data_IF_967900091836
#
_entry.id   IF_967900091836
#
_cell.length_a   1.000
_cell.length_b   1.000
_cell.length_c   1.000
_cell.angle_alpha   90.00
_cell.angle_beta   90.00
_cell.angle_gamma   90.00
#
_symmetry.space_group_name_H-M   'P 1'
#
loop_
_entity.id
_entity.type
_entity.pdbx_description
1 polymer ?
#
# COMPACT_ATOMS: atom_id res chain seq x y z
N UNK A 1 13.12 2.71 -2.13
CA UNK A 1 12.36 1.61 -2.42
C UNK A 1 11.21 1.79 -3.00
N UNK A 2 10.62 0.55 -3.76
CA UNK A 2 9.16 1.19 -3.96
C UNK A 2 8.45 0.12 -4.25
N UNK A 3 7.20 -0.61 -3.88
CA UNK A 3 5.93 -1.86 -4.21
C UNK A 3 4.73 -1.28 -4.40
N UNK A 4 4.07 -2.37 -5.18
CA UNK A 4 3.09 -1.93 -6.26
C UNK A 4 2.00 -3.66 -5.89
N UNK A 5 0.80 -2.98 -5.08
CA UNK A 5 -0.16 -4.25 -4.92
C UNK A 5 0.26 -5.40 -3.96
N UNK A 6 -0.01 -6.51 -4.90
CA UNK A 6 1.06 -7.78 -3.76
C UNK A 6 2.42 -7.40 -3.33
N UNK A 7 3.31 -6.98 -4.02
CA UNK A 7 4.15 -6.15 -3.76
C UNK A 7 4.67 -5.02 -2.69
N UNK A 8 3.79 -4.56 -2.37
CA UNK A 8 3.55 -3.70 -1.20
C UNK A 8 4.05 -3.77 0.24
N UNK A 9 3.44 -5.47 0.87
CA UNK A 9 3.68 -6.24 1.48
C UNK A 9 4.62 -6.79 1.54
N UNK A 10 5.75 -6.85 0.43
CA UNK A 10 7.10 -8.01 1.00
C UNK A 10 8.23 -6.37 0.75
N UNK A 11 7.33 -5.46 -0.02
CA UNK A 11 8.60 -3.73 0.45
C UNK A 11 8.26 -3.36 1.61
N UNK A 12 7.09 -3.94 2.59
CA UNK A 12 7.00 -3.07 3.40
C UNK A 12 8.10 -3.82 4.64
N UNK A 13 8.37 -5.38 4.31
CA UNK A 13 8.99 -6.25 5.26
C UNK A 13 10.46 -6.02 5.13
N UNK A 14 10.72 -5.27 3.66
CA UNK A 14 12.31 -5.38 3.07
C UNK A 14 12.53 -4.12 3.93
N UNK A 15 11.98 -2.90 3.89
CA UNK A 15 11.56 -1.51 4.60
C UNK A 15 11.82 -1.88 5.96
N UNK A 16 11.21 -2.69 6.37
CA UNK A 16 11.13 -3.10 8.29
C UNK A 16 12.42 -3.12 8.31
N UNK A 17 12.77 -4.33 7.44
CA UNK A 17 14.28 -4.77 8.06
C UNK A 17 15.65 -3.48 7.82
N UNK A 18 15.40 -2.79 6.86
CA UNK A 18 16.50 -2.34 6.17
C UNK A 18 16.42 -0.59 5.98
N UNK A 19 15.41 0.12 6.47
CA UNK A 19 15.00 1.54 6.88
C UNK A 19 15.70 2.49 5.83
N UNK A 20 14.75 1.98 4.67
CA UNK A 20 15.14 3.33 3.35
C UNK A 20 15.19 4.59 3.92
N UNK A 21 15.46 5.76 3.62
CA UNK A 21 14.80 6.75 3.68
C UNK A 21 13.40 7.16 2.81
N UNK A 22 13.13 6.38 1.92
CA UNK A 22 11.91 7.09 1.29
C UNK A 22 10.98 5.55 0.98
N UNK A 23 9.87 4.95 0.96
CA UNK A 23 9.26 3.79 0.34
C UNK A 23 7.82 4.50 0.03
N UNK A 24 7.84 4.17 -1.14
CA UNK A 24 6.69 4.30 -2.44
C UNK A 24 6.33 2.83 -2.31
N UNK A 25 4.38 3.33 -2.05
CA UNK A 25 3.78 2.20 -2.30
C UNK A 25 2.96 2.55 -2.96
N UNK A 26 2.27 1.30 -4.07
CA UNK A 26 1.43 1.93 -5.13
C UNK A 26 0.59 0.82 -4.22
N UNK A 27 -0.88 1.13 -4.39
CA UNK A 27 -1.73 0.68 -4.49
C UNK A 27 -1.81 -0.46 -3.47
N UNK A 28 -1.32 0.21 -1.93
CA UNK A 28 -0.88 -1.03 -0.79
C UNK A 28 -2.43 -1.47 -0.62
N UNK A 29 -2.16 -3.23 -0.08
CA UNK A 29 -3.47 -3.37 0.83
C UNK A 29 -2.76 -3.17 2.36
N UNK A 30 -3.93 -3.02 3.20
CA UNK A 30 -3.97 -3.47 5.01
C UNK A 30 -3.16 -4.17 5.59
N UNK A 31 -3.82 -5.43 5.24
CA UNK A 31 -3.18 -6.86 5.10
C UNK A 31 -3.33 -8.00 4.21
N UNK A 32 -2.49 -9.01 3.88
CA UNK A 32 -3.48 -10.13 3.26
C UNK A 32 -4.75 -10.76 3.53
N UNK A 33 -4.99 -11.05 4.67
CA UNK A 33 -5.99 -11.44 5.03
C UNK A 33 -7.21 -10.88 4.35
N UNK A 34 -7.36 -8.94 4.67
CA UNK A 34 -8.30 -8.20 4.52
C UNK A 34 -8.72 -8.59 2.78
N UNK A 35 -7.56 -8.62 2.13
CA UNK A 35 -7.53 -8.65 0.33
C UNK A 35 -8.34 -10.34 0.12
N UNK A 36 -7.66 -11.32 0.25
CA UNK A 36 -8.44 -12.47 0.31
C UNK A 36 -9.59 -12.75 0.76
N UNK A 37 -10.46 -11.80 1.76
CA UNK A 37 -11.79 -12.21 1.99
C UNK A 37 -12.61 -11.32 1.37
N UNK A 38 -12.06 -9.89 0.70
CA UNK A 38 -12.57 -9.34 -0.26
C UNK A 38 -12.93 -10.22 -1.15
N UNK A 39 -11.52 -10.89 -1.85
CA UNK A 39 -11.76 -11.46 -3.15
C UNK A 39 -12.78 -13.15 -3.12
N UNK A 40 -12.28 -13.49 -2.16
CA UNK A 40 -12.29 -15.12 -1.63
C UNK A 40 -13.08 -15.05 -0.27
N UNK A 41 -14.15 -14.52 0.04
CA UNK A 41 -14.91 -15.05 1.22
C UNK A 41 -15.16 -16.56 1.55
N UNK A 42 -14.76 -16.91 0.81
CA UNK A 42 -15.40 -18.69 1.61
C UNK A 42 -14.14 -19.77 1.75
N UNK A 43 -13.14 -18.57 1.23
CA UNK A 43 -11.92 -19.65 1.84
C UNK A 43 -11.60 -19.68 3.80
N UNK A 44 -11.36 -20.43 4.15
CA UNK A 44 -10.89 -20.96 5.21
C UNK A 44 -10.06 -19.86 5.82
N UNK A 45 -10.58 -19.62 7.23
CA UNK A 45 -9.77 -18.53 7.99
C UNK A 45 -8.07 -19.13 8.36
N UNK A 46 -8.02 -20.51 8.54
CA UNK A 46 -7.19 -20.91 8.52
C UNK A 46 -6.11 -20.75 7.16
N UNK A 47 -6.15 -21.00 6.77
CA UNK A 47 -5.68 -20.93 5.49
C UNK A 47 -5.47 -19.42 4.95
N UNK A 48 -6.03 -18.57 5.15
CA UNK A 48 -5.69 -17.07 5.12
C UNK A 48 -4.68 -16.61 6.19
N UNK A 49 -4.84 -17.32 7.37
CA UNK A 49 -3.83 -16.65 8.22
C UNK A 49 -2.82 -17.47 7.91
N UNK A 50 -2.29 -18.24 7.19
CA UNK A 50 -0.95 -18.88 6.91
C UNK A 50 -0.07 -17.84 6.37
N UNK A 51 -0.57 -17.43 5.84
CA UNK A 51 -0.12 -16.84 4.38
C UNK A 51 -0.38 -14.83 4.73
N UNK A 52 0.22 -14.53 5.60
CA UNK A 52 0.08 -12.94 6.05
C UNK A 52 1.05 -11.89 5.89
N UNK A 53 0.78 -11.29 4.53
CA UNK A 53 2.02 -10.13 4.52
C UNK A 53 1.43 -9.07 5.47
N UNK A 54 1.57 -8.96 6.33
CA UNK A 54 1.05 -7.71 7.37
C UNK A 54 1.53 -6.23 7.42
N UNK A 55 1.16 -5.69 6.06
CA UNK A 55 1.67 -4.24 5.79
C UNK A 55 1.20 -3.28 7.37
N UNK A 56 -0.13 -3.65 7.34
CA UNK A 56 -0.34 -2.88 8.70
C UNK A 56 0.64 -2.57 10.06
N UNK A 57 1.13 -3.98 10.08
CA UNK A 57 2.36 -3.85 11.26
C UNK A 57 3.51 -3.43 10.90
N UNK A 58 4.04 -3.34 9.77
CA UNK A 58 5.39 -3.38 8.80
C UNK A 58 6.00 -1.60 8.67
N UNK A 59 4.54 -0.84 9.02
CA UNK A 59 4.65 0.57 8.41
C UNK A 59 5.18 1.54 9.37
N UNK A 60 4.36 1.42 10.51
CA UNK A 60 4.34 2.08 11.65
C UNK A 60 5.49 2.12 12.01
N UNK A 61 6.72 1.27 12.30
CA UNK A 61 7.86 0.66 12.66
C UNK A 61 8.84 1.12 11.63
N UNK A 62 8.57 1.69 10.16
CA UNK A 62 9.51 2.07 9.59
C UNK A 62 9.96 3.64 10.00
N UNK A 63 11.53 4.09 9.61
CA UNK A 63 11.82 5.24 10.16
C UNK A 63 11.82 6.44 9.16
N UNK A 64 11.74 5.95 8.01
CA UNK A 64 11.82 6.94 7.01
C UNK A 64 10.08 6.98 6.20
N UNK A 65 10.48 7.82 5.75
CA UNK A 65 9.17 8.83 4.76
C UNK A 65 8.67 7.05 3.62
N UNK A 66 7.04 7.22 4.13
CA UNK A 66 6.52 6.46 3.74
C UNK A 66 4.87 6.95 2.58
N UNK A 67 5.50 6.69 1.63
CA UNK A 67 4.42 7.73 0.26
C UNK A 67 3.25 6.50 -0.51
N UNK A 68 2.02 6.38 -0.05
CA UNK A 68 0.54 5.79 -0.68
C UNK A 68 0.56 6.43 -1.57
N UNK A 69 0.03 6.10 -2.97
CA UNK A 69 -0.75 6.06 -3.74
C UNK A 69 -1.47 5.29 -4.15
N UNK A 70 -2.70 5.45 -4.25
CA UNK A 70 -4.11 4.87 -3.99
C UNK A 70 -5.15 5.27 -4.96
N UNK A 71 -5.47 4.89 -6.12
CA UNK A 71 -6.89 5.54 -7.21
C UNK A 71 -8.27 5.13 -6.18
N UNK A 72 -9.23 6.01 -6.14
CA UNK A 72 -10.51 5.88 -5.45
C UNK A 72 -11.42 4.85 -6.30
N UNK A 73 -11.00 4.90 -7.09
CA UNK A 73 -11.92 3.48 -8.48
C UNK A 73 -11.54 2.25 -8.19
N UNK A 74 -9.91 1.89 -7.61
CA UNK A 74 -9.93 0.32 -7.12
C UNK A 74 -10.65 -0.62 -6.58
N UNK A 75 -10.61 -1.61 -7.91
CA UNK A 75 -11.92 -2.27 -7.61
C UNK A 75 -11.25 -4.22 -6.59
N UNK A 76 -10.26 -3.32 -6.92
CA UNK A 76 -8.61 -5.19 -6.62
C UNK A 76 -8.54 -4.94 -5.01
N UNK A 77 -8.15 -3.88 -4.77
CA UNK A 77 -7.53 -3.29 -3.64
C UNK A 77 -8.67 -2.30 -2.79
N UNK A 78 -9.66 -2.27 -1.83
CA UNK A 78 -10.19 -0.74 -1.77
C UNK A 78 -9.50 0.09 -0.92
N UNK A 79 -9.69 1.44 -1.80
CA UNK A 79 -8.94 2.36 -0.87
C UNK A 79 -8.62 2.59 0.16
N UNK A 80 -9.67 2.40 1.29
CA UNK A 80 -9.66 2.40 2.88
C UNK A 80 -8.93 1.63 3.45
N UNK A 81 -8.36 0.96 2.19
CA UNK A 81 -6.90 0.67 3.18
C UNK A 81 -5.76 1.42 3.16
N UNK A 82 -5.73 1.89 2.13
CA UNK A 82 -4.47 3.22 1.99
C UNK A 82 -4.80 4.21 3.07
N UNK A 83 -6.34 4.30 3.65
CA UNK A 83 -6.83 5.47 4.60
C UNK A 83 -6.36 5.14 5.58
N UNK A 84 -6.91 3.53 6.03
CA UNK A 84 -6.25 3.04 7.27
C UNK A 84 -4.91 3.02 7.51
N UNK A 85 -4.01 2.58 6.92
CA UNK A 85 -2.50 2.80 6.65
C UNK A 85 -2.36 4.08 6.96
N UNK A 86 -2.47 5.04 6.22
CA UNK A 86 -2.31 6.26 6.26
C UNK A 86 -2.29 6.72 8.13
N UNK A 87 -3.45 5.88 8.66
CA UNK A 87 -3.51 6.77 10.04
C UNK A 87 -2.38 6.35 11.35
N UNK A 88 -1.59 5.21 10.59
CA UNK A 88 -0.92 4.54 11.70
C UNK A 88 0.60 5.11 12.11
N UNK A 89 0.63 6.28 11.60
CA UNK A 89 2.09 6.55 11.60
C UNK A 89 2.06 8.49 11.12
N UNK A 90 2.66 9.15 11.68
CA UNK A 90 2.81 10.24 11.24
C UNK A 90 3.84 10.64 9.91
N UNK A 91 4.53 9.32 9.67
CA UNK A 91 5.20 10.11 8.57
C UNK A 91 4.83 9.05 7.27
N UNK A 92 3.84 8.36 7.24
CA UNK A 92 3.07 8.13 6.46
C UNK A 92 1.86 8.99 5.63
N UNK A 93 2.42 9.43 4.49
CA UNK A 93 1.67 10.65 3.26
C UNK A 93 0.52 9.70 2.36
N UNK A 94 -0.55 9.83 2.20
CA UNK A 94 -1.22 9.68 1.22
C UNK A 94 -1.96 9.95 0.02
N UNK A 95 -1.27 9.96 -0.74
CA UNK A 95 -1.79 11.16 -2.01
C UNK A 95 -2.77 9.98 -2.72
N UNK A 96 -4.29 10.62 -3.03
CA UNK A 96 -5.35 9.77 -3.85
C UNK A 96 -5.51 10.51 -5.08
N UNK A 97 -4.86 9.68 -6.07
CA UNK A 97 -5.46 9.33 -7.05
C UNK A 97 -6.87 9.59 -7.44
N UNK A 98 -7.85 10.77 -7.86
CA UNK A 98 -9.20 10.53 -8.02
C UNK A 98 -9.51 9.96 -9.02
N UNK A 99 -10.31 9.49 -9.10
CA UNK A 99 -11.03 8.32 -10.14
C UNK A 99 -9.93 7.02 -11.00
N UNK A 100 -8.87 7.11 -9.92
CA UNK A 100 -7.63 6.06 -10.43
C UNK A 100 -8.01 4.89 -10.08
N UNK A 101 -8.06 3.78 -10.94
CA UNK A 101 -7.98 2.29 -10.71
C UNK A 101 -6.63 1.41 -10.28
N UNK A 102 -6.96 0.18 -9.91
CA UNK A 102 -5.92 -0.68 -9.45
C UNK A 102 -4.52 -0.40 -10.45
N UNK A 103 -4.82 -0.51 -11.85
CA UNK A 103 -3.73 -1.26 -12.87
C UNK A 103 -3.50 0.89 -13.52
N UNK A 104 -4.23 1.53 -13.67
CA UNK A 104 -3.80 2.84 -14.64
C UNK A 104 -3.66 4.15 -13.68
N UNK A 105 -3.07 3.93 -12.43
CA UNK A 105 -2.41 5.22 -12.01
C UNK A 105 -1.36 5.81 -12.40
N UNK A 106 0.05 4.85 -13.57
CA UNK A 106 0.88 5.57 -14.48
C UNK A 106 0.04 6.94 -15.34
N UNK A 107 -1.06 6.37 -15.44
CA UNK A 107 -2.07 7.46 -17.22
C UNK A 107 -1.98 8.85 -16.37
N UNK A 108 -2.27 9.34 -14.78
CA UNK A 108 -2.63 10.19 -14.35
C UNK A 108 -1.97 11.29 -14.46
N UNK A 109 -1.99 12.07 -14.57
CA UNK A 109 -1.00 13.79 -14.50
C UNK A 109 -0.19 13.90 -12.81
N UNK A 110 -1.28 14.33 -11.90
CA UNK A 110 -1.12 13.54 -10.63
C UNK A 110 -0.44 12.84 -9.82
N UNK A 111 -0.69 11.66 -10.52
CA UNK A 111 0.32 10.78 -9.92
C UNK A 111 2.08 11.31 -10.79
N UNK A 112 2.31 11.34 -11.83
CA UNK A 112 3.75 11.82 -12.01
C UNK A 112 4.07 12.84 -11.58
N UNK A 113 3.59 13.98 -11.40
CA UNK A 113 3.75 15.04 -10.55
C UNK A 113 4.32 14.62 -9.38
N UNK A 114 3.41 13.92 -8.34
CA UNK A 114 4.22 13.47 -6.75
C UNK A 114 4.86 12.85 -7.00
N UNK A 115 4.94 11.53 -7.91
CA UNK A 115 6.27 10.57 -8.15
C UNK A 115 7.68 11.80 -8.12
N UNK A 116 7.26 13.12 -8.91
CA UNK A 116 8.52 13.58 -10.08
C UNK A 116 9.26 14.90 -8.21
N UNK A 117 7.98 14.94 -7.61
CA UNK A 117 8.31 15.97 -6.13
C UNK A 117 9.43 14.87 -5.13
N UNK A 118 8.96 13.55 -4.98
CA UNK A 118 9.06 12.80 -3.78
C UNK A 118 11.07 12.11 -4.05
N UNK A 119 10.78 12.16 -5.27
CA UNK A 119 12.28 11.44 -6.34
C UNK A 119 13.54 12.53 -5.99
N UNK A 120 13.15 13.63 -6.27
CA UNK A 120 13.87 15.05 -5.90
C UNK A 120 14.51 15.05 -4.68
#
# INVERSE_FOLDING_TARGET
MYGTSLGSGIASYIAYNNHPSKLILETPYYNFYDVAKFHYPYLPNSLLLHYQFKTNQFLPKIKGDVYLFHGTEDETIPYSSSERLAKLSDNITLFTIQDGSHNNLNTFHDYHQKIDEILK
#
